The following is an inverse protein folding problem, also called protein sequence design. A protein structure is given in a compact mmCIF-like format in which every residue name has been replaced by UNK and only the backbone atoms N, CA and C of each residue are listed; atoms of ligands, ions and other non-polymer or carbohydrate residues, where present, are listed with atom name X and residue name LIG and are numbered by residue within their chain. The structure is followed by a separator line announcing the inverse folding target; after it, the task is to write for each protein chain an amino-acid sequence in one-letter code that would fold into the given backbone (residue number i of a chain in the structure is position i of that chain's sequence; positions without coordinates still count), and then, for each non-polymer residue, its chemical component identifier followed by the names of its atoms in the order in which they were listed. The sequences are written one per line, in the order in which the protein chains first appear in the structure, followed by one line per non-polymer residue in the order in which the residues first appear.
data_IF_766329050077
#
_entry.id   IF_766329050077
#
_cell.length_a   1.000
_cell.length_b   1.000
_cell.length_c   1.000
_cell.angle_alpha   90.00
_cell.angle_beta   90.00
_cell.angle_gamma   90.00
#
_symmetry.space_group_name_H-M   'P 1'
#
loop_
_entity.id
_entity.type
_entity.pdbx_description
1 polymer ?
#
# COMPACT_ATOMS: atom_id res chain seq x y z
N UNK A 1 11.14 -23.94 -5.03
CA UNK A 1 11.74 -22.71 -4.50
C UNK A 1 10.41 -22.23 -3.62
N UNK A 2 11.02 -21.76 -2.47
CA UNK A 2 10.54 -21.34 -1.14
C UNK A 2 10.40 -19.82 -1.92
N UNK A 3 8.63 -19.25 -1.56
CA UNK A 3 8.65 -18.19 -2.01
C UNK A 3 9.42 -17.32 -1.09
N UNK A 4 9.99 -16.02 -1.00
CA UNK A 4 10.64 -15.47 -0.20
C UNK A 4 9.21 -14.46 0.54
N UNK A 5 8.41 -15.03 1.21
CA UNK A 5 7.61 -14.25 1.40
C UNK A 5 7.79 -12.53 2.30
N UNK A 6 9.16 -12.58 2.81
CA UNK A 6 9.41 -11.44 3.61
C UNK A 6 9.55 -10.03 1.80
N UNK A 7 10.55 -10.62 1.24
CA UNK A 7 10.71 -9.76 -0.15
C UNK A 7 9.48 -9.52 -0.42
N UNK A 8 8.27 -10.31 -1.19
CA UNK A 8 7.00 -10.23 -1.21
C UNK A 8 6.09 -8.96 -0.96
N UNK A 9 6.69 -9.06 0.53
CA UNK A 9 5.52 -8.26 1.53
C UNK A 9 6.56 -6.59 1.36
N UNK A 10 7.69 -6.72 1.24
CA UNK A 10 8.49 -5.39 1.24
C UNK A 10 8.41 -5.01 -0.43
N UNK A 11 7.97 -5.31 -1.33
CA UNK A 11 7.90 -5.17 -2.88
C UNK A 11 6.18 -4.90 -2.67
N UNK A 12 5.47 -4.74 -1.97
CA UNK A 12 4.16 -4.18 -1.56
C UNK A 12 4.25 -2.81 -2.25
N UNK A 13 3.58 -2.36 -3.51
CA UNK A 13 3.07 -0.89 -3.70
C UNK A 13 2.63 -0.42 -3.18
N UNK A 14 2.25 -0.82 -1.54
CA UNK A 14 1.67 0.44 -0.96
C UNK A 14 2.54 0.27 0.52
N UNK A 15 3.34 -0.06 0.75
CA UNK A 15 4.37 -0.13 2.04
C UNK A 15 5.42 0.39 1.80
N UNK A 16 5.95 1.20 2.51
CA UNK A 16 7.44 1.90 2.31
C UNK A 16 8.30 1.34 3.70
N UNK A 17 9.16 0.57 3.67
CA UNK A 17 9.88 0.59 4.77
C UNK A 17 10.72 1.44 5.17
N UNK A 18 10.75 1.26 6.40
CA UNK A 18 11.16 3.15 6.57
C UNK A 18 12.50 2.98 8.00
N UNK A 19 12.86 1.57 8.19
CA UNK A 19 13.85 1.62 9.37
C UNK A 19 13.62 -0.45 9.23
N UNK A 20 15.25 -1.42 9.46
CA UNK A 20 15.59 -1.78 9.42
C UNK A 20 16.63 -2.26 11.00
N UNK A 21 16.27 -2.98 11.72
CA UNK A 21 16.56 -2.85 12.80
C UNK A 21 17.43 -4.51 12.93
N UNK A 22 18.52 -4.54 13.12
CA UNK A 22 19.77 -6.29 13.55
C UNK A 22 19.61 -6.68 14.83
N UNK A 23 18.54 -7.72 15.02
CA UNK A 23 19.44 -7.58 16.42
C UNK A 23 20.13 -9.20 16.35
N UNK A 24 20.28 -9.51 17.88
CA UNK A 24 21.07 -10.76 17.67
C UNK A 24 20.90 -12.28 16.70
N UNK A 25 18.81 -11.81 16.92
CA UNK A 25 18.68 -13.28 17.10
C UNK A 25 17.18 -12.98 16.04
N UNK A 26 16.61 -11.70 15.30
CA UNK A 26 16.17 -11.48 14.43
C UNK A 26 16.29 -10.04 13.72
N UNK A 27 15.41 -9.81 12.23
CA UNK A 27 15.63 -8.59 12.03
C UNK A 27 14.39 -8.14 11.84
N UNK A 28 14.03 -6.59 12.34
CA UNK A 28 12.63 -6.05 12.91
C UNK A 28 12.70 -5.23 11.67
N UNK A 29 11.13 -4.95 10.74
CA UNK A 29 11.61 -4.26 9.69
C UNK A 29 10.36 -3.29 10.05
N UNK A 30 10.25 -2.17 10.11
CA UNK A 30 9.22 -1.04 10.41
C UNK A 30 8.80 -0.69 9.01
N UNK A 31 7.64 -0.47 9.23
CA UNK A 31 7.25 -0.29 7.57
C UNK A 31 6.20 0.45 8.19
N UNK A 32 5.84 1.39 6.78
CA UNK A 32 4.60 2.65 7.20
C UNK A 32 3.69 2.35 5.48
N UNK A 33 2.91 2.47 5.83
CA UNK A 33 1.73 2.54 4.59
C UNK A 33 1.94 3.57 3.86
N UNK A 34 2.07 3.56 2.26
CA UNK A 34 2.09 4.67 1.70
C UNK A 34 1.42 5.31 1.98
N UNK A 35 1.15 6.84 2.17
CA UNK A 35 0.19 7.51 1.63
C UNK A 35 -0.29 8.15 0.34
N UNK A 36 -0.87 6.62 -0.25
CA UNK A 36 -1.43 6.83 -1.66
C UNK A 36 -2.47 7.73 -1.40
N UNK A 37 -2.43 9.23 -1.94
CA UNK A 37 -3.36 10.19 -2.06
C UNK A 37 -4.44 9.47 -3.36
N UNK A 38 -5.47 9.31 -2.65
CA UNK A 38 -6.49 8.26 -3.73
C UNK A 38 -6.92 9.69 -4.54
N UNK A 39 -6.70 10.36 -5.46
CA UNK A 39 -7.27 10.47 -7.18
C UNK A 39 -8.69 10.79 -7.10
N UNK A 40 -9.71 11.15 -7.25
CA UNK A 40 -11.11 10.74 -7.66
C UNK A 40 -10.64 11.35 -9.01
N UNK A 41 -11.00 9.90 -10.51
CA UNK A 41 -11.18 9.99 -11.18
C UNK A 41 -12.19 10.90 -12.29
N UNK A 42 -13.10 11.84 -11.32
CA UNK A 42 -14.53 12.30 -11.52
C UNK A 42 -13.80 13.94 -11.67
N UNK A 43 -13.24 14.28 -10.74
CA UNK A 43 -12.83 15.33 -10.64
C UNK A 43 -11.41 15.99 -10.05
N UNK A 44 -10.52 14.99 -10.15
CA UNK A 44 -9.12 14.85 -9.48
C UNK A 44 -8.72 14.84 -8.19
N UNK A 45 -10.03 15.38 -7.19
CA UNK A 45 -9.63 15.58 -6.15
C UNK A 45 -8.60 14.50 -5.45
N UNK A 46 -7.78 14.86 -4.40
CA UNK A 46 -7.10 14.24 -3.80
C UNK A 46 -7.69 13.62 -2.02
N UNK A 47 -7.93 12.78 -1.75
CA UNK A 47 -8.02 11.91 -0.66
C UNK A 47 -7.01 11.27 0.15
N UNK A 48 -7.22 11.43 1.39
CA UNK A 48 -6.40 10.04 2.27
C UNK A 48 -7.18 9.38 3.23
N UNK A 49 -8.79 9.63 2.82
CA UNK A 49 -9.85 9.19 3.97
C UNK A 49 -10.26 7.87 2.95
N UNK A 50 -9.95 6.62 3.93
CA UNK A 50 -10.31 5.23 2.84
C UNK A 50 -12.21 5.14 3.29
N UNK A 51 -12.36 6.21 3.78
CA UNK A 51 -13.95 5.97 4.09
C UNK A 51 -14.56 6.99 2.82
N UNK A 52 -13.45 7.80 2.12
CA UNK A 52 -13.91 8.94 1.14
C UNK A 52 -14.00 7.91 -0.42
N UNK A 53 -13.17 6.64 -0.13
CA UNK A 53 -13.20 5.57 -1.44
C UNK A 53 -13.99 4.43 -1.84
N UNK A 54 -15.42 5.15 -2.11
CA UNK A 54 -16.59 4.57 -2.23
C UNK A 54 -16.13 3.83 -3.65
N UNK A 55 -16.63 2.72 -3.58
CA UNK A 55 -16.36 1.57 -5.09
C UNK A 55 -17.40 2.45 -5.76
N UNK A 56 -17.38 3.01 -6.55
CA UNK A 56 -17.83 3.08 -7.90
C UNK A 56 -18.08 1.62 -8.67
N UNK A 57 -18.98 0.96 -8.93
CA UNK A 57 -19.29 0.06 -10.03
C UNK A 57 -19.69 0.55 -11.60
N UNK A 58 -18.51 0.29 -12.23
CA UNK A 58 -18.21 1.18 -13.01
C UNK A 58 -19.08 0.67 -14.22
N UNK A 59 -20.44 0.75 -14.26
CA UNK A 59 -21.53 -0.05 -15.09
C UNK A 59 -21.02 0.79 -16.86
N UNK A 60 -20.11 0.52 -17.72
CA UNK A 60 -19.67 0.88 -18.96
C UNK A 60 -21.31 0.23 -19.70
N UNK A 61 -21.93 1.08 -20.16
CA UNK A 61 -23.13 0.67 -21.40
C UNK A 61 -22.07 0.67 -22.57
N UNK A 62 -22.82 0.08 -23.84
CA UNK A 62 -22.57 -0.70 -24.71
C UNK A 62 -21.94 0.94 -25.50
#
# INVERSE_FOLDING_TARGET
MQDNNIIKFLDLPDIIATEIISTEDRYIFIAEAKKNHIVCPQCGNITNKIHDTKWKILETSP
#
